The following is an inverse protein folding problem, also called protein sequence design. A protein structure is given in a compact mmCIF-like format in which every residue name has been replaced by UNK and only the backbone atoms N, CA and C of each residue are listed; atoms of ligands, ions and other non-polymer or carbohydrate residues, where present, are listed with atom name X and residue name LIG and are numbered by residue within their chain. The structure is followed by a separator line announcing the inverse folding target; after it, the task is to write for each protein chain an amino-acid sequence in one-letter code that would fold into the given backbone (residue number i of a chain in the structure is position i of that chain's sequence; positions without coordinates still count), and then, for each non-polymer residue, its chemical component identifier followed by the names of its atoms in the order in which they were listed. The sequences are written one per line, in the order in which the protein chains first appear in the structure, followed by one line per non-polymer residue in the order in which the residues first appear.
data_IF_373404568538
#
_entry.id   IF_373404568538
#
_cell.length_a   1.000
_cell.length_b   1.000
_cell.length_c   1.000
_cell.angle_alpha   90.00
_cell.angle_beta   90.00
_cell.angle_gamma   90.00
#
_symmetry.space_group_name_H-M   'P 1'
#
loop_
_entity.id
_entity.type
_entity.pdbx_description
1 polymer ?
#
# COMPACT_ATOMS: atom_id res chain seq x y z
N UNK A 1 -2.04 -6.96 -79.19
CA UNK A 1 -3.54 -7.92 -78.99
C UNK A 1 -3.99 -7.79 -77.80
N UNK A 2 -5.04 -7.14 -77.96
CA UNK A 2 -6.28 -6.76 -76.95
C UNK A 2 -7.08 -7.27 -77.39
N UNK A 3 -7.74 -8.17 -76.14
CA UNK A 3 -8.76 -8.85 -76.18
C UNK A 3 -9.94 -8.45 -75.59
N UNK A 4 -10.94 -8.90 -76.45
CA UNK A 4 -12.34 -7.79 -76.30
C UNK A 4 -12.84 -8.84 -74.79
N UNK A 5 -12.56 -7.86 -74.51
CA UNK A 5 -13.06 -8.64 -72.46
C UNK A 5 -14.67 -8.69 -72.69
N UNK A 6 -15.47 -10.42 -72.89
CA UNK A 6 -16.44 -10.73 -72.69
C UNK A 6 -16.98 -10.25 -71.45
N UNK A 7 -18.38 -9.86 -71.74
CA UNK A 7 -19.21 -9.14 -70.33
C UNK A 7 -19.26 -10.32 -69.46
N UNK A 8 -19.09 -11.27 -69.32
CA UNK A 8 -18.77 -12.35 -69.03
C UNK A 8 -17.86 -12.28 -67.20
N UNK A 9 -16.59 -12.20 -68.21
CA UNK A 9 -15.31 -11.82 -67.58
C UNK A 9 -15.36 -10.93 -66.92
N UNK A 10 -15.81 -9.72 -66.91
CA UNK A 10 -15.92 -8.47 -66.78
C UNK A 10 -16.85 -8.20 -65.29
N UNK A 11 -17.98 -9.36 -65.45
CA UNK A 11 -18.89 -9.18 -64.08
C UNK A 11 -18.48 -10.27 -63.14
N UNK A 12 -17.38 -11.32 -63.51
CA UNK A 12 -16.81 -12.46 -62.52
C UNK A 12 -15.54 -11.62 -62.03
N UNK A 13 -14.91 -10.72 -62.53
CA UNK A 13 -13.64 -9.52 -62.00
C UNK A 13 -14.73 -8.27 -60.89
N UNK A 14 -15.85 -8.02 -61.33
CA UNK A 14 -16.80 -7.28 -60.25
C UNK A 14 -17.25 -7.52 -59.27
N UNK A 15 -17.40 -8.92 -59.26
CA UNK A 15 -18.17 -10.22 -57.83
C UNK A 15 -17.21 -10.33 -57.24
N UNK A 16 -15.81 -10.80 -57.69
CA UNK A 16 -14.44 -10.96 -56.98
C UNK A 16 -14.10 -10.42 -56.02
N UNK A 17 -14.38 -9.04 -56.88
CA UNK A 17 -13.59 -7.65 -55.98
C UNK A 17 -14.49 -6.71 -55.11
N UNK A 18 -16.15 -7.01 -55.36
CA UNK A 18 -16.79 -6.93 -53.95
C UNK A 18 -16.61 -8.42 -53.00
N UNK A 19 -16.39 -9.03 -53.43
CA UNK A 19 -16.37 -10.32 -51.99
C UNK A 19 -14.99 -9.90 -51.41
N UNK A 20 -14.21 -9.84 -52.07
CA UNK A 20 -12.48 -9.31 -51.48
C UNK A 20 -12.99 -8.41 -50.66
N UNK A 21 -13.53 -7.13 -51.10
CA UNK A 21 -13.67 -6.06 -50.19
C UNK A 21 -14.45 -6.22 -48.92
N UNK A 22 -15.29 -7.07 -49.17
CA UNK A 22 -16.43 -7.70 -48.05
C UNK A 22 -15.79 -8.25 -47.25
N UNK A 23 -14.95 -8.93 -47.72
CA UNK A 23 -13.94 -10.49 -46.95
C UNK A 23 -13.37 -9.08 -45.92
N UNK A 24 -12.11 -8.26 -46.40
CA UNK A 24 -11.65 -6.96 -46.15
C UNK A 24 -11.94 -6.76 -44.82
N UNK A 25 -13.80 -6.05 -45.13
CA UNK A 25 -13.74 -5.27 -44.17
C UNK A 25 -14.39 -5.50 -42.55
N UNK A 26 -14.95 -7.40 -43.09
CA UNK A 26 -15.04 -8.17 -41.97
C UNK A 26 -13.93 -8.34 -41.16
N UNK A 27 -12.95 -8.86 -42.06
CA UNK A 27 -11.41 -8.76 -41.47
C UNK A 27 -10.76 -7.40 -40.39
N UNK A 28 -10.84 -6.33 -40.73
CA UNK A 28 -10.67 -5.05 -40.49
C UNK A 28 -11.35 -4.82 -39.42
N UNK A 29 -12.69 -5.01 -39.29
CA UNK A 29 -13.70 -5.05 -38.27
C UNK A 29 -13.38 -5.84 -36.99
N UNK A 30 -13.17 -7.00 -37.04
CA UNK A 30 -12.55 -8.15 -36.28
C UNK A 30 -11.66 -8.09 -35.57
N UNK A 31 -10.46 -7.70 -36.57
CA UNK A 31 -9.24 -7.35 -36.03
C UNK A 31 -9.21 -6.20 -35.52
N UNK A 32 -10.11 -5.05 -35.65
CA UNK A 32 -9.86 -4.16 -34.50
C UNK A 32 -10.94 -4.12 -33.41
N UNK A 33 -11.64 -4.98 -33.69
CA UNK A 33 -12.39 -5.38 -32.47
C UNK A 33 -11.57 -5.94 -31.65
N UNK A 34 -10.96 -7.33 -32.41
CA UNK A 34 -10.02 -8.23 -30.90
C UNK A 34 -8.86 -7.18 -30.77
N UNK A 35 -8.03 -6.40 -30.85
CA UNK A 35 -7.33 -5.14 -30.74
C UNK A 35 -7.53 -4.47 -29.63
N UNK A 36 -8.65 -4.14 -30.14
CA UNK A 36 -9.59 -2.91 -28.82
C UNK A 36 -10.09 -3.74 -27.61
N UNK A 37 -10.31 -5.21 -27.60
CA UNK A 37 -10.66 -5.81 -26.45
C UNK A 37 -9.51 -6.36 -26.10
N UNK A 38 -8.38 -6.72 -26.53
CA UNK A 38 -6.86 -7.17 -25.74
C UNK A 38 -6.30 -6.28 -25.35
N UNK A 39 -6.39 -4.81 -25.82
CA UNK A 39 -5.92 -3.52 -25.18
C UNK A 39 -6.77 -3.30 -24.00
N UNK A 40 -8.11 -3.71 -24.01
CA UNK A 40 -8.75 -3.25 -22.46
C UNK A 40 -8.64 -4.68 -21.43
N UNK A 41 -7.49 -4.61 -21.01
CA UNK A 41 -7.00 -5.04 -19.59
C UNK A 41 -8.15 -4.97 -18.38
N UNK A 42 -9.56 -4.41 -18.73
CA UNK A 42 -10.46 -4.01 -17.80
C UNK A 42 -11.32 -5.12 -18.04
N UNK A 43 -12.15 -5.15 -16.66
CA UNK A 43 -13.22 -6.10 -16.37
C UNK A 43 -14.28 -6.15 -17.63
N UNK A 44 -14.93 -6.83 -18.29
CA UNK A 44 -15.63 -7.19 -19.57
C UNK A 44 -16.93 -6.83 -19.49
N UNK A 45 -17.29 -5.95 -17.90
CA UNK A 45 -18.88 -5.72 -17.83
C UNK A 45 -18.49 -4.65 -16.67
N UNK A 46 -18.70 -3.49 -17.01
CA UNK A 46 -18.45 -2.44 -15.56
C UNK A 46 -19.00 -2.81 -14.71
N UNK A 47 -17.99 -2.63 -13.14
CA UNK A 47 -18.63 -2.83 -11.96
C UNK A 47 -20.20 -2.19 -12.04
N UNK A 48 -21.23 -2.98 -11.58
CA UNK A 48 -22.74 -2.83 -11.02
C UNK A 48 -23.34 -2.43 -12.55
N UNK A 49 -23.50 -3.23 -13.69
CA UNK A 49 -23.66 -3.11 -14.90
C UNK A 49 -25.11 -3.67 -14.41
N UNK A 50 -26.45 -3.12 -14.99
CA UNK A 50 -27.79 -3.92 -14.42
C UNK A 50 -27.98 -3.34 -13.46
N UNK A 51 -27.55 -2.56 -12.42
CA UNK A 51 -28.09 -2.33 -11.16
C UNK A 51 -28.57 -1.01 -11.12
N UNK A 52 -29.59 -0.57 -10.16
CA UNK A 52 -29.91 0.12 -9.62
C UNK A 52 -29.10 1.16 -9.40
N UNK A 53 -29.22 2.58 -9.62
CA UNK A 53 -28.10 3.68 -9.44
C UNK A 53 -27.50 4.18 -8.20
N UNK A 54 -28.45 3.50 -7.24
CA UNK A 54 -28.14 4.02 -5.69
C UNK A 54 -27.49 2.95 -5.50
N UNK A 55 -27.42 1.57 -5.50
CA UNK A 55 -26.66 -0.03 -5.50
C UNK A 55 -25.28 0.23 -6.21
N UNK A 56 -25.03 0.97 -7.50
CA UNK A 56 -23.86 1.27 -8.19
C UNK A 56 -23.27 2.38 -7.23
N UNK A 57 -24.12 3.27 -6.54
CA UNK A 57 -22.97 4.51 -6.20
C UNK A 57 -22.37 3.44 -4.97
N UNK A 58 -23.35 2.71 -4.17
CA UNK A 58 -22.78 2.32 -3.06
C UNK A 58 -21.61 1.09 -2.92
N UNK A 59 -21.63 0.46 -4.11
CA UNK A 59 -20.71 -0.65 -4.33
C UNK A 59 -19.41 0.14 -4.81
N UNK A 60 -19.53 1.43 -5.76
CA UNK A 60 -18.11 2.20 -5.51
C UNK A 60 -17.72 2.65 -4.21
N UNK A 61 -18.48 3.21 -3.58
CA UNK A 61 -18.28 3.90 -2.09
C UNK A 61 -17.43 2.78 -1.33
N UNK A 62 -18.04 1.42 -1.55
CA UNK A 62 -17.38 0.50 -0.64
C UNK A 62 -16.21 -0.13 -1.37
N UNK A 63 -16.16 0.24 -2.65
CA UNK A 63 -14.48 -0.26 -3.44
C UNK A 63 -13.84 1.12 -3.15
N UNK A 64 -13.74 2.10 -2.99
CA UNK A 64 -13.28 3.24 -2.90
C UNK A 64 -13.05 3.07 -1.34
N UNK A 65 -13.34 2.59 -0.17
CA UNK A 65 -12.95 2.49 1.24
C UNK A 65 -12.36 1.00 1.04
N UNK A 66 -11.91 -0.23 0.26
CA UNK A 66 -10.78 -1.09 0.43
C UNK A 66 -9.52 -0.35 0.57
N UNK A 67 -9.15 0.63 -0.55
CA UNK A 67 -8.12 1.27 -0.57
C UNK A 67 -7.43 1.68 0.77
N UNK A 68 -8.50 2.20 1.73
CA UNK A 68 -7.94 2.89 3.13
C UNK A 68 -8.05 1.63 3.93
N UNK A 69 -8.53 0.69 3.83
CA UNK A 69 -8.57 -0.64 5.01
C UNK A 69 -6.55 -0.93 4.38
N UNK A 70 -5.72 -0.44 5.80
CA UNK A 70 -4.39 -0.77 5.68
C UNK A 70 -4.12 -1.46 7.13
N UNK A 71 -4.47 -2.99 6.83
CA UNK A 71 -4.20 -3.75 8.47
C UNK A 71 -3.69 -4.96 7.40
N UNK A 72 -2.98 -5.02 8.49
CA UNK A 72 -1.64 -6.76 8.01
C UNK A 72 -2.30 -7.88 9.36
N UNK A 73 -3.21 -8.77 9.15
CA UNK A 73 -3.75 -9.70 9.54
C UNK A 73 -2.58 -10.63 10.17
N UNK A 74 -2.45 -11.01 11.28
CA UNK A 74 -1.82 -12.50 12.04
C UNK A 74 -2.20 -13.69 11.32
N UNK A 75 -1.16 -14.66 10.62
CA UNK A 75 -1.65 -15.25 9.78
C UNK A 75 -2.01 -16.61 10.83
N UNK A 76 -0.74 -16.78 11.94
CA UNK A 76 -1.10 -17.91 12.90
C UNK A 76 -1.33 -17.81 14.40
N UNK A 77 -2.85 -18.17 14.70
CA UNK A 77 -3.28 -18.48 16.28
C UNK A 77 -2.81 -18.95 16.67
N UNK A 78 -2.21 -18.16 17.75
CA UNK A 78 -1.56 -19.46 18.87
C UNK A 78 -2.31 -19.70 19.84
N UNK A 79 -3.82 -19.72 20.19
CA UNK A 79 -4.44 -20.33 19.98
C UNK A 79 -4.97 -21.86 19.19
N UNK A 80 -4.70 -21.92 18.36
CA UNK A 80 -5.14 -23.40 16.87
C UNK A 80 -4.18 -24.01 17.49
N UNK A 81 -4.36 -25.16 18.04
CA UNK A 81 -3.91 -26.51 18.30
C UNK A 81 -4.02 -26.97 17.33
N UNK A 82 -4.42 -26.97 15.83
CA UNK A 82 -4.65 -27.39 14.37
C UNK A 82 -3.52 -27.35 14.21
N UNK A 83 -1.98 -26.86 14.37
CA UNK A 83 -0.98 -26.70 13.49
C UNK A 83 -0.47 -27.59 15.10
N UNK A 84 -0.82 -28.18 16.17
CA UNK A 84 -0.12 -28.70 17.24
C UNK A 84 -0.12 -30.07 17.15
N UNK A 85 -0.13 -30.51 15.39
CA UNK A 85 -0.26 -32.05 15.07
C UNK A 85 0.79 -33.33 15.74
N UNK A 86 0.05 -34.44 15.90
CA UNK A 86 0.89 -35.33 16.79
C UNK A 86 1.92 -36.16 15.97
N UNK A 87 2.60 -37.29 16.63
CA UNK A 87 4.11 -37.11 16.51
C UNK A 87 4.48 -37.63 14.66
N UNK A 88 3.82 -38.29 14.24
CA UNK A 88 4.42 -38.45 13.08
C UNK A 88 3.55 -37.66 11.62
N UNK A 89 3.44 -36.79 11.77
CA UNK A 89 2.50 -35.93 10.86
C UNK A 89 3.37 -34.25 10.32
N UNK A 90 4.04 -34.91 8.98
CA UNK A 90 4.84 -33.51 8.83
C UNK A 90 4.18 -32.30 8.95
N UNK A 91 4.89 -31.17 9.50
CA UNK A 91 3.74 -30.31 8.99
C UNK A 91 3.48 -29.41 8.19
N UNK A 92 2.32 -28.88 7.68
CA UNK A 92 1.87 -28.21 6.28
C UNK A 92 2.93 -27.63 5.48
N UNK A 93 3.30 -28.22 4.73
CA UNK A 93 4.07 -27.11 3.59
C UNK A 93 4.09 -25.64 3.58
N UNK A 94 2.68 -24.96 3.66
CA UNK A 94 3.03 -23.73 4.12
C UNK A 94 2.94 -23.03 5.68
N UNK A 95 3.25 -23.55 6.49
CA UNK A 95 3.46 -23.40 7.68
C UNK A 95 5.36 -22.15 7.79
N UNK A 96 5.89 -23.05 7.14
CA UNK A 96 7.06 -22.14 7.14
C UNK A 96 6.73 -21.17 6.88
N UNK A 97 5.90 -20.66 5.78
CA UNK A 97 5.93 -19.35 4.64
C UNK A 97 5.37 -18.66 6.11
N UNK A 98 3.88 -19.25 6.84
CA UNK A 98 2.86 -18.14 7.93
C UNK A 98 3.95 -17.59 8.91
N UNK A 99 4.76 -18.48 9.25
CA UNK A 99 5.49 -18.41 10.20
C UNK A 99 6.55 -17.60 9.80
N UNK A 100 7.52 -16.99 8.77
CA UNK A 100 8.04 -16.30 8.01
C UNK A 100 7.50 -14.70 7.82
N UNK A 101 6.10 -14.93 8.00
CA UNK A 101 5.12 -13.82 7.55
C UNK A 101 5.26 -12.90 9.07
N UNK A 102 4.79 -14.13 10.33
CA UNK A 102 4.25 -12.85 11.48
C UNK A 102 5.56 -13.03 11.93
N UNK A 103 6.60 -13.58 11.70
CA UNK A 103 8.29 -13.45 12.62
C UNK A 103 9.01 -11.76 12.32
N UNK A 104 8.40 -11.67 11.14
CA UNK A 104 8.63 -10.07 10.49
C UNK A 104 8.17 -9.05 11.43
N UNK A 105 6.46 -9.09 12.07
CA UNK A 105 6.07 -8.49 13.01
C UNK A 105 7.04 -8.33 14.32
N UNK A 106 7.64 -9.12 14.55
CA UNK A 106 8.56 -9.20 15.81
C UNK A 106 9.29 -8.36 15.56
N UNK A 107 10.35 -8.47 14.68
CA UNK A 107 11.15 -7.34 13.99
C UNK A 107 10.76 -5.89 14.15
N UNK A 108 9.28 -5.89 13.29
CA UNK A 108 8.96 -4.44 13.66
C UNK A 108 8.45 -3.88 14.83
N UNK A 109 8.10 -4.58 15.91
CA UNK A 109 7.32 -5.11 17.56
C UNK A 109 8.74 -4.01 18.16
N UNK A 110 9.86 -5.08 17.82
CA UNK A 110 11.04 -4.62 18.55
C UNK A 110 11.89 -2.82 18.06
N UNK A 111 12.05 -2.80 16.85
CA UNK A 111 12.39 -1.16 16.25
C UNK A 111 11.09 -0.14 17.02
N UNK A 112 10.50 -0.45 16.70
CA UNK A 112 9.18 0.49 17.50
C UNK A 112 9.29 0.87 18.74
N UNK A 113 9.97 -0.63 19.68
CA UNK A 113 10.28 -0.56 21.06
C UNK A 113 11.47 0.16 21.82
N UNK A 114 12.14 -0.33 20.34
CA UNK A 114 13.16 1.27 20.76
C UNK A 114 13.43 2.48 19.99
N UNK A 115 12.82 2.55 19.21
CA UNK A 115 12.23 3.91 18.84
C UNK A 115 10.64 4.11 18.39
N UNK A 116 9.93 4.82 19.13
CA UNK A 116 8.65 4.95 18.84
C UNK A 116 8.40 5.93 17.69
N UNK A 117 9.32 6.26 17.18
CA UNK A 117 9.46 7.02 15.91
C UNK A 117 9.70 6.75 13.93
N UNK A 118 10.20 5.08 14.52
CA UNK A 118 10.24 4.63 13.91
C UNK A 118 9.15 3.12 13.37
N UNK A 119 7.84 3.63 13.69
CA UNK A 119 7.01 2.94 13.01
C UNK A 119 6.90 2.73 11.34
N UNK A 120 7.03 1.37 11.20
CA UNK A 120 6.37 1.43 9.53
C UNK A 120 5.17 1.62 9.26
N UNK A 121 4.40 2.05 8.76
CA UNK A 121 2.90 2.09 7.86
C UNK A 121 3.06 1.25 6.75
N UNK A 122 1.84 0.49 6.75
CA UNK A 122 1.54 -1.01 6.07
C UNK A 122 1.96 -1.02 4.77
N UNK A 123 1.30 0.57 4.04
CA UNK A 123 2.06 0.51 2.92
C UNK A 123 3.03 0.73 2.31
N UNK A 124 4.41 1.17 3.17
CA UNK A 124 5.38 1.39 3.17
C UNK A 124 6.65 -0.38 2.64
N UNK A 125 7.22 0.12 1.92
CA UNK A 125 7.90 -1.31 1.33
C UNK A 125 8.73 -1.47 2.91
N UNK A 126 9.02 -2.63 3.09
CA UNK A 126 9.84 -3.50 4.07
C UNK A 126 10.98 -3.19 3.86
N UNK A 127 12.17 -3.68 2.73
CA UNK A 127 13.54 -2.96 2.44
C UNK A 127 13.76 -2.11 2.44
N UNK A 128 12.69 -0.73 2.20
CA UNK A 128 13.07 0.70 2.05
C UNK A 128 13.43 1.01 3.75
N UNK A 129 11.84 0.66 4.24
CA UNK A 129 12.13 0.87 5.55
C UNK A 129 13.45 -0.14 6.80
N UNK A 130 13.76 -1.30 6.55
CA UNK A 130 15.05 -1.62 7.12
C UNK A 130 16.06 -1.05 6.92
N UNK A 131 16.47 -0.66 6.07
CA UNK A 131 17.35 0.04 5.27
C UNK A 131 17.78 1.45 5.78
N UNK A 132 16.56 2.44 5.80
CA UNK A 132 16.83 3.56 6.79
C UNK A 132 16.64 3.26 8.17
N UNK A 133 15.91 2.51 8.97
CA UNK A 133 15.88 2.44 10.34
C UNK A 133 17.36 1.88 10.86
N UNK A 134 17.75 0.62 10.17
CA UNK A 134 19.07 0.44 10.47
C UNK A 134 20.28 0.38 9.77
N UNK A 135 20.47 1.54 9.13
CA UNK A 135 21.63 2.16 8.23
C UNK A 135 22.66 2.62 9.51
N UNK A 136 22.23 3.10 10.16
CA UNK A 136 23.48 3.47 11.17
C UNK A 136 23.90 2.26 12.16
N UNK A 137 23.21 1.19 12.89
CA UNK A 137 23.79 -0.08 13.55
C UNK A 137 24.44 -1.14 12.72
N UNK A 138 24.28 -0.94 11.29
CA UNK A 138 24.30 -2.13 10.67
C UNK A 138 26.04 -2.08 9.73
N UNK A 139 26.46 -0.89 9.59
CA UNK A 139 27.62 -0.28 9.02
C UNK A 139 28.21 -0.76 7.79
N UNK A 140 27.16 -0.58 6.78
CA UNK A 140 27.76 -1.00 5.56
C UNK A 140 27.32 -2.19 5.15
N UNK A 141 27.94 -3.12 5.51
CA UNK A 141 28.33 -4.58 5.79
C UNK A 141 26.40 -5.41 6.07
N UNK A 142 25.57 -4.85 6.49
CA UNK A 142 24.40 -5.06 6.89
C UNK A 142 23.08 -5.02 5.80
N UNK A 143 23.90 -4.20 5.02
CA UNK A 143 22.70 -3.53 3.68
C UNK A 143 22.44 -4.86 2.79
N UNK A 144 23.83 -5.37 2.57
CA UNK A 144 23.70 -7.11 2.14
C UNK A 144 22.56 -8.15 2.64
N UNK A 145 22.47 -8.20 4.32
CA UNK A 145 21.72 -8.75 5.13
C UNK A 145 20.59 -8.31 5.16
N UNK A 146 20.07 -7.08 5.11
CA UNK A 146 18.64 -6.60 4.87
C UNK A 146 18.05 -6.90 3.74
N UNK A 147 18.94 -6.73 2.51
CA UNK A 147 18.33 -7.36 1.11
C UNK A 147 18.43 -8.91 1.08
N UNK A 148 19.34 -9.49 1.56
CA UNK A 148 19.20 -11.05 1.50
C UNK A 148 17.63 -11.36 2.63
N UNK A 149 17.70 -11.00 4.10
CA UNK A 149 16.39 -11.12 4.30
C UNK A 149 15.25 -10.64 3.72
N UNK A 150 15.04 -9.73 3.11
CA UNK A 150 13.98 -9.04 2.40
C UNK A 150 13.59 -10.22 1.24
N UNK A 151 14.70 -10.60 0.33
CA UNK A 151 14.39 -11.56 -0.78
C UNK A 151 13.88 -12.91 -0.17
N UNK A 152 14.31 -13.46 1.27
CA UNK A 152 14.00 -14.66 1.93
C UNK A 152 12.14 -14.04 2.19
N UNK A 153 11.95 -12.55 2.30
CA UNK A 153 10.32 -12.57 2.98
C UNK A 153 9.71 -12.42 1.76
N UNK A 154 9.90 -11.75 0.34
CA UNK A 154 9.76 -11.87 -1.01
C UNK A 154 9.04 -13.43 -1.30
N UNK A 155 9.96 -14.36 -1.18
CA UNK A 155 10.06 -15.79 -1.50
C UNK A 155 8.90 -16.48 -0.91
N UNK A 156 8.94 -16.03 -0.03
CA UNK A 156 7.83 -16.75 1.24
C UNK A 156 6.61 -16.21 1.05
N UNK A 157 6.55 -15.21 1.07
CA UNK A 157 5.14 -14.46 0.27
C UNK A 157 4.49 -14.47 -0.91
N UNK A 158 5.19 -14.27 -1.34
CA UNK A 158 5.05 -14.20 -3.69
C UNK A 158 5.52 -15.01 -4.05
N UNK A 159 6.57 -15.90 -3.98
CA UNK A 159 6.91 -16.93 -4.70
C UNK A 159 6.12 -18.26 -4.54
N UNK A 160 6.10 -18.71 -5.97
CA UNK A 160 5.27 -20.28 -6.47
C UNK A 160 6.35 -21.48 -5.41
N UNK A 161 7.37 -21.19 -5.38
CA UNK A 161 8.19 -22.28 -5.52
C UNK A 161 7.75 -22.69 -3.96
N UNK A 162 8.21 -23.85 -3.00
CA UNK A 162 8.42 -24.32 -1.88
C UNK A 162 9.39 -23.62 -0.75
N UNK A 163 8.70 -22.96 -0.03
CA UNK A 163 9.60 -22.63 1.32
C UNK A 163 9.57 -23.48 2.68
N UNK A 164 10.91 -24.14 2.58
CA UNK A 164 10.46 -25.42 3.76
C UNK A 164 11.33 -24.64 5.14
N UNK A 165 11.92 -26.42 5.87
CA UNK A 165 12.25 -25.57 6.90
C UNK A 165 13.87 -25.25 6.97
N UNK A 166 14.49 -25.76 5.78
CA UNK A 166 15.85 -24.79 5.47
C UNK A 166 15.75 -23.56 5.15
N UNK A 167 14.97 -23.02 4.27
CA UNK A 167 14.82 -21.39 3.76
C UNK A 167 14.38 -20.93 5.43
N UNK A 168 13.33 -21.45 5.90
CA UNK A 168 13.10 -20.77 7.40
C UNK A 168 13.92 -20.27 8.31
N UNK A 169 14.63 -21.39 8.41
CA UNK A 169 16.15 -21.46 9.54
C UNK A 169 17.17 -20.26 8.84
N UNK A 170 17.23 -20.18 7.74
CA UNK A 170 18.32 -19.42 7.13
C UNK A 170 17.71 -17.89 7.29
N UNK A 171 16.57 -17.38 6.80
CA UNK A 171 15.37 -16.17 7.33
C UNK A 171 15.78 -16.31 9.11
N UNK A 172 14.77 -17.08 9.63
CA UNK A 172 14.86 -16.92 10.88
C UNK A 172 16.61 -16.45 11.94
N UNK A 173 17.55 -16.81 10.99
CA UNK A 173 18.81 -16.51 11.45
C UNK A 173 18.95 -15.42 11.60
N UNK A 174 19.01 -14.62 9.88
CA UNK A 174 18.61 -13.37 9.61
C UNK A 174 17.99 -12.43 10.36
N UNK A 175 16.80 -12.91 10.91
CA UNK A 175 15.42 -11.98 11.83
C UNK A 175 16.62 -11.94 12.78
N UNK A 176 17.08 -12.96 13.86
CA UNK A 176 17.37 -12.75 14.72
C UNK A 176 18.60 -11.57 15.19
N UNK A 177 19.29 -11.72 14.15
CA UNK A 177 20.52 -10.31 13.57
C UNK A 177 20.04 -9.17 13.45
N UNK A 178 19.19 -9.10 12.97
CA UNK A 178 18.59 -8.00 12.50
C UNK A 178 17.58 -7.22 14.07
N UNK A 179 17.08 -7.92 14.73
CA UNK A 179 16.77 -7.66 16.14
C UNK A 179 17.99 -7.53 16.87
N UNK A 180 18.70 -8.28 17.10
CA UNK A 180 20.25 -8.09 17.33
C UNK A 180 20.69 -6.04 17.21
N UNK A 181 20.76 -5.92 15.89
CA UNK A 181 20.67 -4.61 15.52
C UNK A 181 20.02 -3.60 15.89
N UNK A 182 18.69 -4.13 15.61
CA UNK A 182 17.70 -2.77 16.28
C UNK A 182 17.62 -2.85 17.75
N UNK A 183 18.12 -3.71 18.86
CA UNK A 183 18.51 -3.37 20.36
C UNK A 183 19.71 -2.78 20.61
N UNK A 184 20.51 -2.67 19.36
CA UNK A 184 21.54 -1.56 19.46
C UNK A 184 20.94 -0.19 19.32
N UNK A 185 20.45 -0.04 18.68
CA UNK A 185 19.42 1.70 17.96
C UNK A 185 19.64 2.39 19.10
N UNK A 186 18.78 1.82 20.32
CA UNK A 186 18.86 2.76 21.57
C UNK A 186 20.42 3.18 21.94
N UNK A 187 21.16 2.85 22.02
CA UNK A 187 22.80 3.43 22.20
C UNK A 187 22.77 4.34 21.18
N UNK A 188 22.86 3.90 20.13
CA UNK A 188 22.94 5.04 18.88
C UNK A 188 21.67 6.34 19.02
N UNK A 189 20.66 6.13 19.23
CA UNK A 189 19.43 6.84 19.68
C UNK A 189 19.42 8.31 20.72
N UNK A 190 20.36 7.36 21.74
CA UNK A 190 20.71 8.22 22.89
C UNK A 190 21.93 9.41 22.72
N UNK A 191 22.77 8.83 21.31
CA UNK A 191 23.85 9.64 21.03
C UNK A 191 23.61 11.15 20.17
N UNK A 192 22.52 10.50 19.38
CA UNK A 192 21.86 11.83 18.33
C UNK A 192 21.02 12.97 19.39
N UNK A 193 21.00 12.58 20.93
CA UNK A 193 20.64 13.75 22.16
C UNK A 193 21.40 14.90 22.13
N UNK A 194 22.43 14.00 22.28
CA UNK A 194 24.15 15.13 22.75
C UNK A 194 24.66 15.90 21.24
N UNK A 195 24.41 16.05 20.25
CA UNK A 195 25.26 16.67 19.35
C UNK A 195 24.37 18.00 19.14
N UNK A 196 24.94 18.80 19.35
CA UNK A 196 24.80 20.74 18.91
C UNK A 196 24.15 21.19 18.00
N UNK A 197 24.41 20.26 16.94
CA UNK A 197 24.50 20.70 15.43
C UNK A 197 23.72 20.17 14.66
N UNK A 198 21.94 20.29 14.75
CA UNK A 198 21.06 19.97 14.16
C UNK A 198 20.03 21.68 13.78
N UNK A 199 20.18 21.99 13.43
CA UNK A 199 19.21 23.16 13.01
C UNK A 199 17.47 22.45 12.74
N UNK A 200 16.75 23.44 13.85
CA UNK A 200 15.56 22.25 14.28
C UNK A 200 14.59 22.85 13.30
N UNK A 201 14.15 21.51 12.48
CA UNK A 201 13.19 21.39 11.50
C UNK A 201 12.50 20.53 11.66
N UNK A 202 11.49 20.69 12.70
CA UNK A 202 10.10 20.30 13.11
C UNK A 202 9.47 20.76 14.19
N UNK A 203 9.84 22.07 14.99
CA UNK A 203 9.03 22.84 15.64
C UNK A 203 8.24 24.14 14.72
N UNK A 204 8.22 23.87 13.58
CA UNK A 204 7.71 25.47 13.30
C UNK A 204 6.15 25.17 12.94
N UNK A 205 5.69 23.35 12.40
CA UNK A 205 4.10 22.98 11.98
C UNK A 205 3.60 23.53 13.33
N UNK A 206 3.81 22.81 14.54
CA UNK A 206 3.10 23.19 16.00
C UNK A 206 2.99 24.43 16.35
N UNK A 207 4.11 25.40 15.83
CA UNK A 207 3.81 26.90 15.92
C UNK A 207 3.11 27.72 14.70
N UNK A 208 3.08 26.74 13.79
CA UNK A 208 2.28 27.08 12.78
C UNK A 208 0.48 26.90 12.99
N UNK A 209 0.54 26.14 13.91
CA UNK A 209 -0.95 25.68 14.56
C UNK A 209 -1.46 26.21 15.64
N UNK A 210 -0.56 26.58 16.48
CA UNK A 210 -0.70 27.50 17.74
C UNK A 210 -0.83 28.78 17.69
N UNK A 211 -0.17 29.54 16.19
CA UNK A 211 -0.43 30.55 15.90
C UNK A 211 -2.01 30.89 15.19
N UNK A 212 -2.25 29.96 14.53
CA UNK A 212 -3.60 29.72 13.71
C UNK A 212 -5.05 29.63 14.96
N UNK A 213 -4.50 28.49 16.00
CA UNK A 213 -5.62 28.23 16.55
C UNK A 213 -5.50 29.90 17.95
N UNK A 214 -4.52 30.31 18.21
CA UNK A 214 -4.68 31.77 18.84
C UNK A 214 -5.58 33.11 17.92
N UNK A 215 -4.72 33.09 16.55
CA UNK A 215 -5.54 34.17 15.69
C UNK A 215 -7.12 33.46 15.58
N UNK A 216 -7.73 32.10 16.03
CA UNK A 216 -9.02 31.78 15.56
C UNK A 216 -9.75 32.36 16.70
N UNK A 217 -8.69 32.14 17.92
CA UNK A 217 -9.44 32.66 19.52
C UNK A 217 -9.68 34.32 19.12
N UNK A 218 -8.74 35.03 18.72
CA UNK A 218 -8.77 36.60 19.31
C UNK A 218 -9.82 36.91 17.66
N UNK A 219 -10.41 36.15 16.67
CA UNK A 219 -11.51 36.39 15.85
C UNK A 219 -12.49 35.93 16.86
N UNK A 220 -12.27 35.20 17.78
CA UNK A 220 -14.12 35.15 18.43
C UNK A 220 -14.14 35.74 19.74
N UNK A 221 -13.57 36.65 19.75
CA UNK A 221 -13.37 37.36 20.98
C UNK A 221 -14.04 38.84 20.37
N UNK A 222 -13.70 39.17 19.53
CA UNK A 222 -13.95 40.52 18.62
C UNK A 222 -15.14 40.43 18.08
N UNK A 223 -16.24 38.71 18.02
CA UNK A 223 -17.61 38.63 17.83
C UNK A 223 -18.56 38.30 18.77
N UNK A 224 -17.94 39.56 20.12
CA UNK A 224 -18.99 39.41 20.94
C UNK A 224 -19.85 40.87 21.16
N UNK A 225 -21.25 40.76 21.02
CA UNK A 225 -21.85 41.97 20.64
C UNK A 225 -22.25 42.28 22.40
N UNK A 226 -21.85 43.66 22.54
CA UNK A 226 -21.77 44.89 23.95
C UNK A 226 -22.94 44.53 24.86
N UNK A 227 -22.67 44.75 26.15
CA UNK A 227 -23.62 44.29 27.41
C UNK A 227 -23.92 45.65 27.24
N UNK A 228 -25.23 45.68 27.53
CA UNK A 228 -26.02 46.60 27.99
C UNK A 228 -25.81 47.40 29.36
N UNK A 229 -25.58 49.17 29.60
CA UNK A 229 -25.02 50.18 30.23
C UNK A 229 -25.95 49.59 31.57
N UNK A 230 -24.98 49.92 32.79
CA UNK A 230 -25.69 49.55 34.65
C UNK A 230 -25.92 50.70 34.17
N UNK A 231 -27.98 50.43 35.41
CA UNK A 231 -28.33 51.67 35.64
C UNK A 231 -27.95 52.48 36.56
N UNK A 232 -28.15 53.56 36.42
CA UNK A 232 -28.05 55.06 37.12
C UNK A 232 -28.52 54.98 38.30
N UNK A 233 -28.92 54.62 39.81
CA UNK A 233 -29.62 55.24 40.78
C UNK A 233 -28.77 56.15 41.49
N UNK A 234 -29.11 57.38 41.01
CA UNK A 234 -29.00 58.26 41.96
C UNK A 234 -30.43 58.54 43.16
N UNK A 235 -30.25 58.43 44.24
CA UNK A 235 -30.96 58.68 45.35
C UNK A 235 -29.91 58.87 46.63
N UNK A 236 -30.43 60.64 46.57
CA UNK A 236 -29.26 60.51 47.99
C UNK A 236 -30.69 61.42 48.59
N UNK A 237 -31.15 61.01 50.45
CA UNK A 237 -31.92 61.79 50.78
C UNK A 237 -33.26 62.46 50.95
N UNK A 238 -34.19 62.29 51.03
CA UNK A 238 -34.63 63.40 52.64
C UNK A 238 -36.05 61.99 53.46
#
# INVERSE_FOLDING_TARGET
MTQELTGVTVVIIVSIGILILIMLFIFAKRQIMRFALRSRRGPHIPIGHGAKKSLKKEIHRRIDAIPKIVYEPRMINENDSQYIMPPDNHLPPFYCRLKAMDDVKLLEQEITRQDPCLHRHPTENLRAYLLTTLAAPLNGMGQRMVHQFCDLYEHARHDPSEFGDEEYQVFHRLLLKLIDAARLLKSYSNSRKSSPNRTPVKKSQDKCRQLLEAKLKEKREDESPPLPPPPDNTETTV
#
